data_IF_753354962008
#
_entry.id   IF_753354962008
#
_cell.length_a   1.000
_cell.length_b   1.000
_cell.length_c   1.000
_cell.angle_alpha   90.00
_cell.angle_beta   90.00
_cell.angle_gamma   90.00
#
_symmetry.space_group_name_H-M   'P 1'
#
loop_
_entity.id
_entity.type
_entity.pdbx_description
1 polymer ?
#
# COMPACT_ATOMS: atom_id res chain seq x y z
N UNK A 1 15.99 4.95 31.15
CA UNK A 1 15.24 5.92 30.94
C UNK A 1 13.91 6.36 31.52
N UNK A 2 13.85 7.27 31.76
CA UNK A 2 12.61 7.44 32.83
C UNK A 2 11.17 7.26 31.79
N UNK A 3 10.45 6.38 32.22
CA UNK A 3 9.39 5.74 31.88
C UNK A 3 7.83 6.84 31.34
N UNK A 4 8.05 8.12 31.86
CA UNK A 4 7.13 9.12 31.52
C UNK A 4 8.14 9.26 30.01
N UNK A 5 8.92 9.58 29.52
CA UNK A 5 9.37 9.77 28.41
C UNK A 5 9.44 8.94 27.62
N UNK A 6 9.35 7.61 27.67
CA UNK A 6 8.76 6.44 26.88
C UNK A 6 7.30 6.80 26.37
N UNK A 7 6.09 7.00 27.55
CA UNK A 7 4.91 7.05 27.27
C UNK A 7 4.90 8.67 26.08
N UNK A 8 5.48 9.77 26.33
CA UNK A 8 5.63 10.68 25.83
C UNK A 8 5.57 10.70 24.10
N UNK A 9 6.55 9.93 23.78
CA UNK A 9 7.24 9.49 22.40
C UNK A 9 6.62 8.11 21.94
N UNK A 10 5.82 7.38 22.55
CA UNK A 10 4.93 7.16 21.97
C UNK A 10 3.53 7.26 21.85
N UNK A 11 2.98 8.36 22.77
CA UNK A 11 1.90 9.32 22.31
C UNK A 11 2.15 10.23 21.12
N UNK A 12 3.18 10.90 20.93
CA UNK A 12 3.72 12.00 19.89
C UNK A 12 3.59 10.43 18.63
N UNK A 13 4.65 9.86 18.58
CA UNK A 13 4.49 8.95 17.35
C UNK A 13 2.99 8.36 16.92
N UNK A 14 1.89 7.77 17.47
CA UNK A 14 0.82 7.68 17.10
C UNK A 14 -0.35 8.92 16.78
N UNK A 15 -0.05 10.17 17.28
CA UNK A 15 -0.81 11.36 16.76
C UNK A 15 -0.18 11.85 15.34
N UNK A 16 1.29 11.52 15.44
CA UNK A 16 1.99 12.02 14.04
C UNK A 16 1.44 11.03 13.32
N UNK A 17 1.02 9.96 13.05
CA UNK A 17 0.99 8.87 12.11
C UNK A 17 -0.46 9.35 12.04
N UNK A 18 -1.32 9.40 12.80
CA UNK A 18 -3.05 9.44 12.57
C UNK A 18 -2.96 11.12 11.37
N UNK A 19 -1.86 12.04 12.09
CA UNK A 19 -1.94 13.31 11.15
C UNK A 19 -1.59 13.07 9.65
N UNK A 20 -0.36 12.59 9.55
CA UNK A 20 0.21 11.99 8.17
C UNK A 20 -0.65 11.43 7.44
N UNK A 21 -1.63 10.59 7.51
CA UNK A 21 -2.69 9.34 7.43
C UNK A 21 -3.95 10.43 6.91
N UNK A 22 -4.46 10.94 8.02
CA UNK A 22 -5.25 12.04 7.38
C UNK A 22 -4.78 13.19 6.36
N UNK A 23 -3.92 13.65 6.06
CA UNK A 23 -3.20 14.50 5.51
C UNK A 23 -3.18 13.69 3.80
N UNK A 24 -3.01 12.28 3.70
CA UNK A 24 -2.63 11.28 3.03
C UNK A 24 -3.76 11.27 2.15
N UNK A 25 -5.14 11.05 2.32
CA UNK A 25 -6.58 11.17 2.20
C UNK A 25 -6.90 11.84 1.06
N UNK A 26 -6.10 13.15 1.34
CA UNK A 26 -6.91 14.13 0.81
C UNK A 26 -5.63 15.35 -0.38
N UNK A 27 -4.54 14.92 0.02
CA UNK A 27 -3.11 15.31 -0.25
C UNK A 27 -2.59 14.79 -1.46
N UNK A 28 -2.19 13.28 -0.60
CA UNK A 28 -1.13 11.95 -1.04
C UNK A 28 -2.12 11.46 -2.11
N UNK A 29 -3.66 11.49 -2.08
CA UNK A 29 -3.96 10.59 -3.44
C UNK A 29 -4.28 9.45 -2.53
N UNK A 30 -4.78 9.46 -1.55
CA UNK A 30 -5.08 7.71 -0.61
C UNK A 30 -6.29 7.61 -1.47
N UNK A 31 -7.76 8.02 -1.37
CA UNK A 31 -8.84 7.94 -2.17
C UNK A 31 -8.45 7.48 -3.14
N UNK A 32 -7.91 7.91 -4.23
CA UNK A 32 -8.04 7.88 -5.59
C UNK A 32 -7.19 6.46 -5.69
N UNK A 33 -6.38 6.08 -4.86
CA UNK A 33 -5.67 5.10 -5.20
C UNK A 33 -6.34 3.76 -4.52
N UNK A 34 -7.05 3.46 -3.35
CA UNK A 34 -8.10 3.24 -3.23
C UNK A 34 -8.97 2.69 -3.81
N UNK A 35 -9.96 3.35 -3.97
CA UNK A 35 -10.76 3.24 -5.71
C UNK A 35 -10.00 2.46 -6.60
N UNK A 36 -8.88 2.95 -7.74
CA UNK A 36 -8.21 2.51 -8.37
C UNK A 36 -7.96 0.83 -7.81
N UNK A 37 -7.64 0.31 -6.94
CA UNK A 37 -7.23 -0.84 -6.38
C UNK A 37 -8.61 -1.60 -6.09
N UNK A 38 -9.77 -0.82 -5.57
CA UNK A 38 -11.44 -1.20 -5.39
C UNK A 38 -11.69 -1.65 -6.63
N UNK A 39 -11.63 -1.00 -8.30
CA UNK A 39 -11.97 -0.82 -9.14
C UNK A 39 -11.29 -2.56 -10.00
N UNK A 40 -9.90 -2.21 -9.87
CA UNK A 40 -8.70 -3.49 -10.04
C UNK A 40 -9.67 -4.83 -9.19
N UNK A 41 -9.71 -4.92 -8.44
CA UNK A 41 -10.25 -5.84 -7.59
C UNK A 41 -11.87 -6.51 -8.31
N UNK A 42 -12.94 -5.61 -9.02
CA UNK A 42 -14.01 -5.73 -9.55
C UNK A 42 -13.85 -6.35 -10.37
N UNK A 43 -13.00 -5.64 -11.38
CA UNK A 43 -12.86 -6.31 -12.75
C UNK A 43 -12.14 -7.73 -12.09
N UNK A 44 -11.07 -8.08 -11.59
CA UNK A 44 -11.00 -9.82 -11.38
C UNK A 44 -12.01 -10.31 -10.51
N UNK A 45 -12.79 -9.71 -10.15
CA UNK A 45 -14.07 -10.60 -9.76
C UNK A 45 -14.88 -10.83 -10.77
N UNK A 46 -15.52 -9.94 -11.62
CA UNK A 46 -15.58 -10.44 -12.98
C UNK A 46 -15.23 -11.42 -14.02
N UNK A 47 -13.95 -11.51 -14.03
CA UNK A 47 -13.18 -12.24 -14.86
C UNK A 47 -13.50 -13.70 -14.28
N UNK A 48 -13.76 -13.97 -12.79
CA UNK A 48 -14.08 -15.31 -12.14
C UNK A 48 -12.50 -15.99 -11.59
N UNK A 49 -11.70 -16.22 -13.29
CA UNK A 49 -10.50 -16.99 -12.67
C UNK A 49 -9.54 -16.28 -12.18
N UNK A 50 -9.91 -14.41 -11.93
CA UNK A 50 -8.78 -13.83 -11.39
C UNK A 50 -8.95 -13.19 -9.82
N UNK A 51 -10.16 -13.97 -8.87
CA UNK A 51 -10.59 -14.06 -7.90
C UNK A 51 -9.63 -14.14 -7.12
N UNK A 52 -8.48 -14.79 -6.53
CA UNK A 52 -7.41 -14.69 -5.85
C UNK A 52 -6.77 -13.13 -5.93
N UNK A 53 -6.42 -12.59 -7.41
CA UNK A 53 -5.89 -10.84 -7.46
C UNK A 53 -7.08 -9.99 -7.08
N UNK A 54 -8.34 -10.21 -7.28
CA UNK A 54 -8.85 -9.24 -6.04
C UNK A 54 -9.05 -9.30 -5.18
N UNK A 55 -8.88 -10.15 -4.55
CA UNK A 55 -8.94 -10.10 -3.17
C UNK A 55 -7.22 -9.82 -2.49
N UNK A 56 -6.17 -9.49 -3.49
CA UNK A 56 -4.50 -9.35 -3.35
C UNK A 56 -5.34 -7.67 -3.41
N UNK A 57 -5.72 -7.32 -4.29
CA UNK A 57 -5.91 -5.78 -4.88
C UNK A 57 -6.87 -5.23 -4.01
N UNK A 58 -8.43 -5.99 -2.92
CA UNK A 58 -8.50 -5.22 -1.94
C UNK A 58 -8.25 -4.69 -1.09
N UNK A 59 -7.15 -5.43 -0.66
CA UNK A 59 -5.74 -5.85 0.84
C UNK A 59 -4.86 -4.48 0.34
N UNK A 60 -4.16 -4.20 -0.57
CA UNK A 60 -4.14 -3.16 -1.22
C UNK A 60 -4.70 -1.51 -1.11
N UNK A 61 -6.04 -1.54 -1.80
CA UNK A 61 -6.96 -0.67 -1.28
C UNK A 61 -6.79 -0.42 -0.06
N UNK A 62 -7.41 -1.36 1.06
CA UNK A 62 -7.37 -0.68 2.38
C UNK A 62 -5.66 -0.23 2.87
N UNK A 63 -5.02 -0.85 2.58
CA UNK A 63 -3.38 -0.65 3.11
C UNK A 63 -3.12 1.10 2.63
N UNK A 64 -3.69 1.51 1.21
CA UNK A 64 -3.72 2.44 0.20
C UNK A 64 -4.36 3.50 1.07
N UNK A 65 -5.22 3.23 1.82
CA UNK A 65 -6.15 4.30 2.73
C UNK A 65 -5.26 5.05 4.03
N UNK A 66 -5.06 3.79 4.64
CA UNK A 66 -3.53 4.22 5.77
C UNK A 66 -2.85 3.46 5.56
N UNK A 67 -1.41 3.68 5.26
CA UNK A 67 -0.44 3.57 4.98
C UNK A 67 0.55 3.81 5.95
N UNK A 68 0.66 5.08 6.72
CA UNK A 68 1.45 5.54 7.53
C UNK A 68 1.11 4.42 8.76
N UNK A 69 2.36 3.76 9.42
CA UNK A 69 2.80 2.76 10.51
C UNK A 69 2.13 1.59 10.26
N UNK A 70 1.73 1.38 8.99
CA UNK A 70 1.68 -0.18 8.47
C UNK A 70 2.71 -0.72 7.21
N UNK A 71 3.37 -2.21 7.27
CA UNK A 71 4.58 -2.37 6.25
C UNK A 71 3.79 -3.57 6.08
N UNK A 72 4.31 -4.11 4.85
CA UNK A 72 4.22 -5.19 3.69
C UNK A 72 5.27 -6.49 3.70
N UNK A 73 4.49 -7.56 4.96
CA UNK A 73 6.04 -8.31 4.89
C UNK A 73 5.28 -9.46 4.19
N UNK A 74 6.70 -10.69 3.98
CA UNK A 74 5.92 -11.98 3.44
C UNK A 74 5.09 -12.76 4.10
N UNK A 75 4.20 -13.53 3.81
CA UNK A 75 3.52 -14.16 4.06
C UNK A 75 4.33 -15.62 5.11
N UNK A 76 4.36 -16.32 6.21
CA UNK A 76 4.75 -17.62 6.12
C UNK A 76 4.09 -18.43 5.56
N UNK A 77 4.40 -19.72 4.79
CA UNK A 77 3.91 -21.04 3.76
C UNK A 77 3.39 -20.01 2.59
N UNK A 78 4.10 -19.01 2.08
CA UNK A 78 3.84 -18.55 0.75
C UNK A 78 4.69 -19.47 0.04
N UNK A 79 4.12 -20.26 -1.03
CA UNK A 79 4.88 -20.97 -2.03
C UNK A 79 4.78 -20.78 -3.40
N UNK A 80 5.18 -21.70 -3.76
CA UNK A 80 5.39 -21.61 -5.51
C UNK A 80 4.08 -20.95 -6.36
N UNK A 81 2.76 -21.24 -5.53
CA UNK A 81 1.68 -21.09 -6.04
C UNK A 81 1.62 -19.21 -6.35
N UNK A 82 2.07 -18.93 -5.38
CA UNK A 82 2.03 -17.19 -5.25
C UNK A 82 2.51 -16.80 -5.96
N UNK A 83 4.09 -17.47 -6.21
CA UNK A 83 4.94 -17.05 -7.12
C UNK A 83 4.41 -17.20 -8.80
N UNK A 84 4.06 -18.04 -8.86
CA UNK A 84 3.49 -18.26 -10.43
C UNK A 84 2.42 -17.51 -10.61
N UNK A 85 1.21 -17.10 -9.74
CA UNK A 85 0.01 -16.15 -9.82
C UNK A 85 0.83 -14.76 -10.00
N UNK A 86 1.88 -14.30 -8.88
CA UNK A 86 2.44 -13.04 -9.26
C UNK A 86 2.57 -12.70 -10.31
N UNK A 87 3.39 -14.02 -11.13
CA UNK A 87 4.27 -13.34 -12.88
C UNK A 87 2.61 -13.09 -13.26
N UNK A 88 1.56 -14.21 -13.42
CA UNK A 88 0.54 -13.18 -13.95
C UNK A 88 -0.36 -12.27 -13.99
N UNK A 89 -0.16 -11.67 -12.45
CA UNK A 89 -0.87 -10.70 -11.96
C UNK A 89 0.32 -9.46 -12.73
N UNK A 90 1.85 -9.30 -12.82
CA UNK A 90 2.64 -8.78 -13.06
C UNK A 90 2.02 -8.22 -14.59
N UNK A 91 2.07 -9.14 -15.37
CA UNK A 91 1.67 -9.17 -16.98
C UNK A 91 0.41 -8.53 -17.03
N UNK A 92 -0.65 -9.07 -16.21
CA UNK A 92 -1.94 -8.09 -16.69
C UNK A 92 -2.00 -7.13 -15.85
N UNK A 93 -1.96 -6.61 -14.65
CA UNK A 93 -2.52 -5.10 -14.05
C UNK A 93 -0.83 -4.74 -13.33
N UNK A 94 0.14 -5.58 -12.76
CA UNK A 94 0.72 -5.44 -11.65
C UNK A 94 1.89 -4.14 -11.79
N UNK A 95 2.45 -4.55 -13.60
CA UNK A 95 3.44 -3.42 -13.72
C UNK A 95 2.44 -1.77 -14.12
N UNK A 96 0.87 -1.43 -14.39
CA UNK A 96 0.23 -0.47 -14.73
C UNK A 96 0.39 0.16 -13.26
N UNK A 97 0.12 -0.51 -12.37
CA UNK A 97 -0.29 -0.36 -10.83
C UNK A 97 1.08 0.30 -10.11
N UNK A 98 1.99 -0.13 -10.61
CA UNK A 98 3.48 0.04 -9.67
C UNK A 98 3.88 1.49 -10.58
N UNK A 99 3.75 0.91 -12.14
CA UNK A 99 4.02 2.80 -12.66
C UNK A 99 3.11 3.59 -11.84
N UNK A 100 1.86 3.61 -11.94
CA UNK A 100 0.75 4.52 -11.71
C UNK A 100 1.46 5.12 -10.01
N UNK A 101 2.31 4.14 -9.19
CA UNK A 101 2.96 4.63 -8.21
C UNK A 101 4.27 5.34 -8.36
N UNK A 102 4.62 5.00 -9.48
CA UNK A 102 6.29 5.67 -9.50
C UNK A 102 5.81 7.26 -9.98
N UNK A 103 5.01 7.26 -11.26
CA UNK A 103 4.29 8.62 -11.22
C UNK A 103 3.95 9.85 -10.37
N UNK A 104 3.03 8.99 -9.81
CA UNK A 104 2.05 9.73 -8.64
C UNK A 104 3.20 9.96 -7.58
N UNK A 105 4.18 9.17 -7.05
CA UNK A 105 5.63 9.57 -6.01
C UNK A 105 6.36 10.30 -6.68
N UNK A 106 6.68 10.28 -7.90
CA UNK A 106 7.57 11.82 -8.23
C UNK A 106 6.82 13.32 -8.55
N UNK A 107 5.73 13.10 -8.88
CA UNK A 107 4.70 14.46 -8.85
C UNK A 107 4.70 14.92 -7.59
N UNK A 108 4.22 14.25 -6.29
CA UNK A 108 4.17 14.38 -4.84
C UNK A 108 5.55 15.34 -5.03
N UNK A 109 6.80 14.40 -5.07
CA UNK A 109 7.99 15.18 -4.68
C UNK A 109 8.71 16.04 -4.99
N UNK A 110 7.69 16.71 -6.28
CA UNK A 110 8.66 17.79 -7.01
C UNK A 110 7.53 18.98 -6.10
N UNK A 111 6.76 18.52 -5.44
CA UNK A 111 6.09 19.90 -4.69
C UNK A 111 7.25 20.38 -3.79
N UNK A 112 8.01 19.51 -3.00
CA UNK A 112 8.82 19.64 -1.85
C UNK A 112 7.86 19.02 -0.68
N UNK A 113 7.20 19.86 -0.50
CA UNK A 113 5.64 19.71 0.55
C UNK A 113 5.16 18.05 0.38
N UNK A 114 4.84 17.45 -0.50
CA UNK A 114 4.40 16.11 -0.91
C UNK A 114 5.47 15.40 -0.77
N UNK A 115 6.78 15.03 -0.41
CA UNK A 115 7.80 14.68 -0.19
C UNK A 115 7.37 12.68 0.49
N UNK A 116 6.89 13.61 1.46
CA UNK A 116 6.41 12.52 2.80
C UNK A 116 5.59 11.42 2.20
N UNK A 117 4.77 12.06 1.54
CA UNK A 117 3.54 11.37 0.48
C UNK A 117 4.12 10.72 -0.78
N UNK A 118 4.85 11.23 -1.30
CA UNK A 118 5.67 10.47 -2.28
C UNK A 118 6.24 9.53 -1.69
N UNK A 119 7.27 9.05 -1.11
CA UNK A 119 7.78 8.19 -0.04
C UNK A 119 6.46 7.34 0.56
N UNK A 120 5.44 7.44 0.59
CA UNK A 120 4.24 6.61 0.93
C UNK A 120 4.04 5.92 -0.65
N UNK A 121 4.09 6.10 -1.26
CA UNK A 121 3.40 5.72 -2.67
C UNK A 121 4.60 4.99 -3.32
N UNK A 122 6.09 5.23 -3.15
CA UNK A 122 7.09 4.15 -3.26
C UNK A 122 6.64 3.08 -2.65
N UNK A 123 6.69 3.61 -1.30
CA UNK A 123 6.66 2.13 -0.66
C UNK A 123 5.66 0.85 -0.87
N UNK A 124 4.82 1.32 -1.67
CA UNK A 124 3.59 0.92 -1.79
C UNK A 124 3.85 -0.08 -3.77
N UNK A 125 5.03 0.34 -3.91
CA UNK A 125 5.37 -0.16 -5.28
C UNK A 125 5.64 -1.31 -5.30
N UNK A 126 6.76 -2.06 -4.57
CA UNK A 126 6.87 -3.55 -4.29
C UNK A 126 5.65 -4.30 -3.87
N UNK A 127 4.49 -3.87 -3.20
CA UNK A 127 3.06 -4.63 -2.79
C UNK A 127 2.30 -4.15 -4.13
N UNK A 128 2.50 -3.51 -4.95
CA UNK A 128 1.52 -3.14 -5.95
C UNK A 128 2.00 -4.22 -7.15
N UNK A 129 3.33 -4.36 -7.44
CA UNK A 129 4.10 -5.59 -8.33
C UNK A 129 3.61 -6.67 -8.10
N UNK A 130 3.61 -7.28 -6.85
CA UNK A 130 4.08 -8.43 -6.40
C UNK A 130 3.15 -8.56 -4.92
N UNK A 131 1.62 -8.72 -5.31
CA UNK A 131 0.96 -9.25 -3.63
C UNK A 131 0.15 -10.47 -2.95
N UNK A 132 0.41 -11.21 -4.21
CA UNK A 132 0.46 -12.31 -3.62
C UNK A 132 1.40 -12.89 -2.53
N UNK A 133 1.14 -13.80 -1.51
CA UNK A 133 2.17 -14.05 -0.23
C UNK A 133 2.54 -13.30 0.55
N UNK A 134 1.84 -11.77 0.85
CA UNK A 134 2.21 -10.64 1.29
C UNK A 134 0.97 -10.52 2.37
N UNK A 135 1.86 -9.54 3.58
CA UNK A 135 0.45 -9.85 4.59
C UNK A 135 0.92 -8.31 5.03
N UNK A 136 -0.52 -7.20 5.18
CA UNK A 136 0.18 -5.61 5.83
C UNK A 136 0.01 -5.98 7.52
N UNK A 137 0.95 -5.61 8.15
CA UNK A 137 0.73 -5.65 9.54
C UNK A 137 1.62 -4.33 10.10
N UNK A 138 1.32 -3.82 11.49
CA UNK A 138 1.34 -2.66 12.06
C UNK A 138 3.01 -2.41 11.76
N UNK A 139 3.29 -2.05 11.92
CA UNK A 139 4.76 -0.91 12.06
C UNK A 139 5.37 -1.00 13.17
N UNK A 140 6.49 -1.10 14.01
CA UNK A 140 7.05 -0.97 14.68
C UNK A 140 7.25 0.19 15.51
#
# INVERSE_FOLDING_TARGET
MPRDRVVSIAHAGVVIRFVLNVLWLVFGGGIVLAVGYGFAALICFVLVVTIPFGVASLRLAVYSLWPFGRTVVPKPGAGVASGLANVLWVVLAGWWLALSHILAGIALCVTIIGIPFGIANFKLVPAAFWPLGREVVDAP
#
